data_IF_836144018310
#
_entry.id   IF_836144018310
#
_cell.length_a   1.000
_cell.length_b   1.000
_cell.length_c   1.000
_cell.angle_alpha   90.00
_cell.angle_beta   90.00
_cell.angle_gamma   90.00
#
_symmetry.space_group_name_H-M   'P 1'
#
loop_
_entity.id
_entity.type
_entity.pdbx_description
1 polymer ?
#
# COMPACT_ATOMS: atom_id res chain seq x y z
N UNK A 1 6.28 -7.88 -16.63
CA UNK A 1 6.87 -7.26 -15.27
C UNK A 1 8.35 -7.80 -15.12
N UNK A 2 9.24 -7.15 -15.00
CA UNK A 2 10.56 -7.23 -15.20
C UNK A 2 10.48 -6.54 -13.60
N UNK A 3 12.02 -6.46 -12.79
CA UNK A 3 11.96 -6.38 -11.29
C UNK A 3 11.82 -4.90 -10.98
N UNK A 4 11.84 -3.66 -12.04
CA UNK A 4 12.33 -2.62 -11.80
C UNK A 4 10.63 -2.10 -11.63
N UNK A 5 9.64 -3.12 -12.90
CA UNK A 5 8.22 -2.87 -13.08
C UNK A 5 7.84 -2.78 -11.78
N UNK A 6 8.05 -4.06 -11.18
CA UNK A 6 7.64 -4.40 -9.86
C UNK A 6 7.32 -3.95 -8.60
N UNK A 7 9.08 -3.26 -9.18
CA UNK A 7 9.76 -2.10 -7.37
C UNK A 7 8.73 -1.09 -7.66
N UNK A 8 8.46 -0.46 -9.04
CA UNK A 8 7.33 0.38 -9.10
C UNK A 8 5.80 0.71 -8.95
N UNK A 9 5.62 -0.54 -9.16
CA UNK A 9 3.83 -0.58 -8.83
C UNK A 9 4.14 -1.24 -7.07
N UNK A 10 5.15 -1.89 -6.40
CA UNK A 10 5.09 -1.42 -4.93
C UNK A 10 5.45 -0.10 -4.22
N UNK A 11 5.96 0.80 -4.50
CA UNK A 11 5.98 1.80 -4.40
C UNK A 11 4.95 2.91 -4.71
N UNK A 12 4.33 2.62 -5.50
CA UNK A 12 2.76 3.37 -5.94
C UNK A 12 1.79 2.75 -4.71
N UNK A 13 1.85 1.59 -4.80
CA UNK A 13 0.92 0.33 -3.69
C UNK A 13 0.95 1.48 -2.37
N UNK A 14 2.50 1.45 -2.07
CA UNK A 14 3.17 1.77 -0.74
C UNK A 14 2.81 3.48 -0.41
N UNK A 15 2.19 4.11 -1.61
CA UNK A 15 1.90 5.52 -1.25
C UNK A 15 0.70 5.62 -1.01
N UNK A 16 -0.63 4.69 -1.77
CA UNK A 16 -1.57 4.69 -1.72
C UNK A 16 -1.90 4.92 -0.21
N UNK A 17 -1.33 3.40 0.37
CA UNK A 17 -1.45 2.96 1.55
C UNK A 17 -1.32 3.98 2.91
N UNK A 18 -0.38 4.59 2.19
CA UNK A 18 0.67 5.80 3.61
C UNK A 18 -1.00 7.05 3.17
N UNK A 19 -1.28 7.35 1.87
CA UNK A 19 -2.29 8.40 2.09
C UNK A 19 -3.67 7.95 2.68
N UNK A 20 -3.82 7.07 2.49
CA UNK A 20 -5.23 6.37 3.30
C UNK A 20 -5.03 6.10 5.11
N UNK A 21 -4.00 6.11 5.36
CA UNK A 21 -3.45 6.03 6.94
C UNK A 21 -3.32 6.99 7.58
N UNK A 22 -3.07 7.96 6.36
CA UNK A 22 -3.12 9.88 7.04
C UNK A 22 -4.81 10.11 6.88
N UNK A 23 -5.59 9.44 6.14
CA UNK A 23 -6.66 10.39 6.55
C UNK A 23 -7.67 9.40 7.01
N UNK A 24 -7.27 8.19 7.75
CA UNK A 24 -7.95 7.75 8.42
C UNK A 24 -7.57 8.29 9.86
N UNK A 25 -6.95 8.38 9.94
CA UNK A 25 -5.85 9.06 11.57
C UNK A 25 -6.46 10.64 11.36
N UNK A 26 -6.84 11.53 10.33
CA UNK A 26 -7.20 12.70 10.21
C UNK A 26 -8.98 12.87 10.62
N UNK A 27 -9.73 11.61 10.04
CA UNK A 27 -10.70 11.29 10.29
C UNK A 27 -11.18 10.78 11.53
N UNK A 28 -10.17 10.31 12.16
CA UNK A 28 -10.53 9.93 13.79
C UNK A 28 -10.27 10.78 14.40
N UNK A 29 -10.02 12.14 14.45
CA UNK A 29 -9.52 13.24 15.29
C UNK A 29 -11.12 14.45 14.44
N UNK A 30 -11.48 14.09 14.27
CA UNK A 30 -12.93 14.79 13.35
C UNK A 30 -14.33 13.51 13.64
N UNK A 31 -14.98 14.33 14.82
CA UNK A 31 -16.11 13.66 15.25
C UNK A 31 -17.53 13.04 14.07
N UNK A 32 -17.35 14.46 12.92
CA UNK A 32 -18.38 13.70 11.74
C UNK A 32 -17.36 12.92 10.85
N UNK A 33 -16.53 12.79 10.72
CA UNK A 33 -16.14 11.70 9.73
C UNK A 33 -15.27 10.68 10.15
N UNK A 34 -15.32 10.33 11.71
CA UNK A 34 -15.08 9.29 12.51
C UNK A 34 -15.45 7.62 12.37
N UNK A 35 -16.80 8.03 11.53
CA UNK A 35 -17.13 6.89 10.86
C UNK A 35 -16.20 5.86 9.31
N UNK A 36 -15.89 6.86 8.92
CA UNK A 36 -14.79 6.74 7.51
C UNK A 36 -13.50 5.94 8.23
N UNK A 37 -12.59 6.36 9.15
CA UNK A 37 -11.47 5.83 9.45
C UNK A 37 -11.86 4.20 9.93
N UNK A 38 -12.42 3.27 9.90
CA UNK A 38 -12.48 1.89 9.91
C UNK A 38 -12.14 1.22 8.27
N UNK A 39 -13.07 2.25 7.31
CA UNK A 39 -12.77 1.69 6.25
C UNK A 39 -11.54 2.47 4.86
N UNK A 40 -11.18 3.68 5.68
CA UNK A 40 -9.57 3.71 5.49
C UNK A 40 -8.76 3.22 5.61
N UNK A 41 -8.84 2.59 6.87
CA UNK A 41 -7.79 2.02 7.16
C UNK A 41 -7.46 0.72 6.69
N UNK A 42 -8.93 0.12 6.42
CA UNK A 42 -9.12 -0.90 5.53
C UNK A 42 -8.48 -1.36 4.43
N UNK A 43 -8.82 -0.28 3.97
CA UNK A 43 -7.92 0.34 2.30
C UNK A 43 -6.88 0.48 2.00
N UNK A 44 -6.09 0.88 3.35
CA UNK A 44 -4.76 1.51 3.57
C UNK A 44 -4.30 -0.14 3.68
N UNK A 45 -4.16 -0.83 4.08
CA UNK A 45 -4.04 -2.09 4.94
C UNK A 45 -3.85 -3.08 3.77
N UNK A 46 -5.06 -3.33 2.63
CA UNK A 46 -5.35 -3.66 1.66
C UNK A 46 -4.03 -3.39 0.50
N UNK A 47 -4.34 -1.75 -0.15
CA UNK A 47 -2.37 -1.03 -0.31
C UNK A 47 -1.24 -1.58 -0.27
N UNK A 48 -0.98 -1.80 1.59
CA UNK A 48 0.27 -2.31 2.00
C UNK A 48 0.31 -3.69 1.87
N UNK A 49 -0.82 -4.89 2.04
CA UNK A 49 -0.05 -6.56 1.12
C UNK A 49 -0.23 -6.25 0.12
N UNK A 50 -0.56 -5.25 -1.04
CA UNK A 50 -0.52 -5.09 -3.09
C UNK A 50 1.30 -4.94 -2.84
N UNK A 51 1.65 -3.46 -2.29
CA UNK A 51 2.83 -3.09 -1.90
C UNK A 51 3.73 -4.29 -1.82
N UNK A 52 3.28 -5.05 -0.55
CA UNK A 52 4.22 -6.21 -0.32
C UNK A 52 4.32 -7.37 -1.17
N UNK A 53 3.56 -7.80 -2.16
CA UNK A 53 3.02 -9.00 -3.08
C UNK A 53 3.93 -8.28 -4.51
N UNK A 54 4.04 -6.96 -4.74
CA UNK A 54 4.87 -6.44 -5.51
C UNK A 54 6.46 -6.72 -5.12
N UNK A 55 6.80 -6.47 -3.89
CA UNK A 55 8.51 -6.43 -3.52
C UNK A 55 9.00 -7.36 -3.59
N UNK A 56 7.65 -8.56 -3.02
CA UNK A 56 7.82 -10.10 -3.42
C UNK A 56 8.48 -10.51 -4.19
N UNK A 57 7.54 -10.34 -5.38
CA UNK A 57 7.53 -10.56 -7.23
C UNK A 57 9.12 -10.02 -7.87
N UNK A 58 9.67 -8.52 -7.27
CA UNK A 58 10.83 -8.01 -7.01
C UNK A 58 12.00 -8.88 -6.91
N UNK A 59 11.84 -8.97 -5.20
CA UNK A 59 12.26 -10.32 -4.91
C UNK A 59 13.31 -11.29 -5.60
N UNK A 60 11.87 -11.91 -6.02
CA UNK A 60 12.02 -13.56 -6.64
C UNK A 60 12.33 -13.39 -8.22
N UNK A 61 12.22 -12.26 -9.06
CA UNK A 61 12.37 -11.98 -10.27
C UNK A 61 14.12 -11.86 -9.98
N UNK A 62 15.18 -11.44 -9.54
CA UNK A 62 16.60 -11.37 -8.91
C UNK A 62 17.36 -12.84 -9.25
N UNK A 63 16.60 -13.79 -8.98
CA UNK A 63 16.84 -14.96 -8.29
C UNK A 63 16.81 -15.85 -10.10
N UNK A 64 16.06 -15.83 -10.72
CA UNK A 64 15.77 -16.63 -12.02
C UNK A 64 16.64 -16.16 -13.66
N UNK A 65 17.91 -14.92 -12.86
CA UNK A 65 18.49 -14.61 -14.17
C UNK A 65 19.79 -15.13 -13.93
N UNK A 66 20.11 -16.03 -13.16
CA UNK A 66 21.51 -17.23 -12.83
C UNK A 66 21.77 -18.25 -13.63
#
# INVERSE_FOLDING_TARGET
>A
MNREEALTEARIAAGKAESLARKAEASAENLDRKHLTPNLAAAGALWADVARAYADIAAATTDTEN
#
